data_IF_594236200107
#
_entry.id   IF_594236200107
#
_cell.length_a   1.000
_cell.length_b   1.000
_cell.length_c   1.000
_cell.angle_alpha   90.00
_cell.angle_beta   90.00
_cell.angle_gamma   90.00
#
_symmetry.space_group_name_H-M   'P 1'
#
loop_
_entity.id
_entity.type
_entity.pdbx_description
1 polymer ?
#
# COMPACT_ATOMS: atom_id res chain seq x y z
N UNK A 1 -123.26 -74.41 2.53
CA UNK A 1 -122.38 -73.79 1.50
C UNK A 1 -120.93 -74.32 1.62
N UNK A 2 -120.84 -75.41 1.36
CA UNK A 2 -119.59 -76.18 1.28
C UNK A 2 -118.77 -76.00 -0.12
N UNK A 3 -118.62 -75.28 -1.40
CA UNK A 3 -117.88 -75.07 -2.61
C UNK A 3 -116.31 -75.75 -2.63
N UNK A 4 -115.69 -76.88 -3.54
CA UNK A 4 -114.92 -76.89 -3.83
C UNK A 4 -114.14 -75.81 -4.35
N UNK A 5 -114.41 -75.07 -5.08
CA UNK A 5 -114.23 -74.33 -6.09
C UNK A 5 -113.31 -72.85 -4.84
N UNK A 6 -114.54 -72.89 -3.79
CA UNK A 6 -114.20 -71.63 -2.82
C UNK A 6 -112.75 -72.00 -2.19
N UNK A 7 -112.67 -73.22 -1.31
CA UNK A 7 -111.38 -73.39 -1.10
C UNK A 7 -110.20 -73.54 -1.16
N UNK A 8 -110.33 -73.80 -2.50
CA UNK A 8 -109.29 -73.51 -3.86
C UNK A 8 -108.88 -72.06 -3.81
N UNK A 9 -109.56 -71.06 -4.12
CA UNK A 9 -109.57 -69.91 -4.44
C UNK A 9 -108.83 -69.08 -3.25
N UNK A 10 -109.88 -69.82 -2.01
CA UNK A 10 -108.25 -69.67 -0.75
C UNK A 10 -107.53 -69.88 -0.51
N UNK A 11 -106.90 -70.88 -0.57
CA UNK A 11 -105.38 -71.64 -1.01
C UNK A 11 -104.82 -70.85 -2.15
N UNK A 12 -105.25 -70.50 -3.05
CA UNK A 12 -104.67 -69.56 -4.16
C UNK A 12 -104.34 -68.24 -3.66
N UNK A 13 -105.23 -67.92 -2.49
CA UNK A 13 -105.41 -66.65 -1.98
C UNK A 13 -104.07 -66.44 -0.76
N UNK A 14 -103.95 -67.77 -0.22
CA UNK A 14 -103.35 -67.43 1.09
C UNK A 14 -101.84 -67.94 0.57
N UNK A 15 -101.49 -68.84 -0.91
CA UNK A 15 -100.09 -68.97 -1.73
C UNK A 15 -99.66 -67.40 -1.79
N UNK A 16 -100.91 -66.52 -2.34
CA UNK A 16 -99.97 -65.49 -3.22
C UNK A 16 -99.94 -64.87 -2.27
N UNK A 17 -100.24 -64.25 -0.52
CA UNK A 17 -100.12 -63.46 0.25
C UNK A 17 -98.89 -64.22 0.77
N UNK A 18 -98.62 -65.46 0.95
CA UNK A 18 -97.53 -66.42 1.48
C UNK A 18 -96.48 -65.79 0.79
N UNK A 19 -96.43 -66.07 -0.43
CA UNK A 19 -95.41 -65.48 -1.70
C UNK A 19 -95.35 -63.96 -1.25
N UNK A 20 -95.97 -62.80 -1.55
CA UNK A 20 -95.38 -61.63 -1.14
C UNK A 20 -95.48 -60.88 0.37
N UNK A 21 -95.50 -62.14 1.26
CA UNK A 21 -94.66 -61.89 2.63
C UNK A 21 -93.56 -62.39 2.69
N UNK A 22 -93.05 -63.23 2.10
CA UNK A 22 -91.68 -64.13 1.97
C UNK A 22 -91.08 -63.19 1.00
N UNK A 23 -91.15 -62.38 0.10
CA UNK A 23 -90.77 -61.50 -1.32
C UNK A 23 -90.71 -60.28 -0.24
N UNK A 24 -91.86 -59.27 0.33
CA UNK A 24 -91.42 -58.69 1.40
C UNK A 24 -89.94 -58.68 2.48
N UNK A 25 -90.18 -60.10 3.10
CA UNK A 25 -89.33 -60.51 4.35
C UNK A 25 -87.74 -60.48 3.63
N UNK A 26 -87.70 -61.09 1.90
CA UNK A 26 -86.16 -60.47 1.30
C UNK A 26 -86.12 -59.41 0.77
N UNK A 27 -86.57 -58.99 0.80
CA UNK A 27 -86.55 -57.05 0.30
C UNK A 27 -85.80 -56.69 1.23
N UNK A 28 -86.91 -56.63 2.81
CA UNK A 28 -86.32 -55.99 3.85
C UNK A 28 -84.99 -56.20 4.36
N UNK A 29 -84.95 -57.49 4.27
CA UNK A 29 -83.15 -58.21 4.57
C UNK A 29 -82.20 -57.78 3.68
N UNK A 30 -82.21 -57.96 2.62
CA UNK A 30 -81.12 -57.16 1.46
C UNK A 30 -81.10 -55.43 1.44
N UNK A 31 -82.39 -54.53 1.92
CA UNK A 31 -81.95 -53.46 1.92
C UNK A 31 -81.29 -53.17 3.67
N UNK A 32 -81.80 -54.12 4.77
CA UNK A 32 -81.18 -54.07 5.77
C UNK A 32 -79.74 -54.25 5.90
N UNK A 33 -79.33 -55.11 4.88
CA UNK A 33 -77.79 -55.88 5.01
C UNK A 33 -77.24 -54.55 3.63
N UNK A 34 -77.92 -53.95 2.92
CA UNK A 34 -77.47 -52.61 1.73
C UNK A 34 -76.80 -51.51 3.00
N UNK A 35 -78.00 -50.74 3.74
CA UNK A 35 -77.53 -49.79 5.14
C UNK A 35 -76.69 -50.59 5.71
N UNK A 36 -76.71 -51.01 6.35
CA UNK A 36 -75.13 -51.68 7.29
C UNK A 36 -73.96 -51.31 6.53
N UNK A 37 -74.05 -51.79 5.34
CA UNK A 37 -72.62 -51.23 4.37
C UNK A 37 -72.28 -50.37 4.46
N UNK A 38 -73.26 -49.52 3.29
CA UNK A 38 -73.35 -47.95 3.61
C UNK A 38 -73.46 -47.20 5.23
N UNK A 39 -74.06 -47.91 5.93
CA UNK A 39 -73.36 -47.33 7.15
C UNK A 39 -71.69 -47.03 7.45
N UNK A 40 -70.97 -48.34 7.30
CA UNK A 40 -69.95 -48.84 7.59
C UNK A 40 -68.94 -48.31 6.77
N UNK A 41 -68.93 -47.75 5.68
CA UNK A 41 -68.17 -47.25 4.71
C UNK A 41 -68.84 -45.69 5.00
N UNK A 42 -69.48 -45.31 5.53
CA UNK A 42 -69.99 -43.91 5.92
C UNK A 42 -68.76 -43.41 7.12
N UNK A 43 -68.93 -44.56 8.04
CA UNK A 43 -68.34 -44.28 9.21
C UNK A 43 -66.64 -44.28 8.43
N UNK A 44 -66.34 -45.27 8.09
CA UNK A 44 -64.69 -45.27 7.34
C UNK A 44 -64.45 -43.63 6.61
N UNK A 45 -65.42 -43.36 5.82
CA UNK A 45 -65.33 -42.34 5.00
C UNK A 45 -64.67 -40.77 6.22
N UNK A 46 -65.57 -41.01 7.02
CA UNK A 46 -65.21 -39.65 8.12
C UNK A 46 -64.15 -40.04 9.08
N UNK A 47 -63.65 -41.12 9.16
CA UNK A 47 -62.88 -40.83 9.57
C UNK A 47 -61.32 -40.84 8.91
N UNK A 48 -61.56 -41.28 7.79
CA UNK A 48 -60.74 -40.41 6.40
C UNK A 48 -60.89 -38.74 6.43
N UNK A 49 -61.98 -38.81 6.30
CA UNK A 49 -61.59 -37.14 6.32
C UNK A 49 -61.04 -36.42 7.55
N UNK A 50 -61.67 -37.24 9.24
CA UNK A 50 -61.15 -36.42 10.22
C UNK A 50 -59.50 -36.68 10.04
N UNK A 51 -59.02 -37.65 9.41
CA UNK A 51 -57.42 -37.78 9.57
C UNK A 51 -56.99 -37.10 7.93
N UNK A 52 -57.40 -36.40 7.21
CA UNK A 52 -57.52 -35.30 6.22
C UNK A 52 -57.16 -34.20 6.19
N UNK A 53 -58.09 -33.68 7.28
CA UNK A 53 -58.20 -32.47 8.24
C UNK A 53 -56.76 -32.21 9.21
N UNK A 54 -56.70 -33.45 9.87
CA UNK A 54 -55.72 -33.29 10.94
C UNK A 54 -54.51 -33.10 9.79
N UNK A 55 -54.04 -33.75 8.79
CA UNK A 55 -53.12 -33.43 8.01
C UNK A 55 -52.90 -32.16 7.12
N UNK A 56 -54.11 -31.61 7.01
CA UNK A 56 -54.20 -29.99 6.58
C UNK A 56 -53.97 -29.41 7.58
N UNK A 57 -54.08 -29.40 9.22
CA UNK A 57 -54.05 -28.71 10.08
C UNK A 57 -52.27 -28.56 10.37
N UNK A 58 -52.00 -29.72 10.35
CA UNK A 58 -50.36 -29.99 10.66
C UNK A 58 -49.41 -29.22 9.41
N UNK A 59 -49.82 -29.65 8.05
CA UNK A 59 -49.30 -28.89 7.19
C UNK A 59 -49.49 -27.37 7.66
N UNK A 60 -50.77 -27.09 7.55
CA UNK A 60 -50.61 -25.33 8.12
C UNK A 60 -49.42 -25.24 9.18
N UNK A 61 -49.70 -26.05 10.00
CA UNK A 61 -48.36 -25.10 10.91
C UNK A 61 -47.13 -25.39 10.46
N UNK A 62 -47.03 -26.00 9.85
CA UNK A 62 -45.18 -26.38 9.37
C UNK A 62 -45.15 -25.57 7.94
N UNK A 63 -45.91 -24.65 7.72
CA UNK A 63 -45.80 -23.67 6.65
C UNK A 63 -46.09 -22.42 7.73
N UNK A 64 -46.56 -22.03 7.97
CA UNK A 64 -46.57 -20.70 9.52
C UNK A 64 -44.86 -20.82 9.82
N UNK A 65 -43.85 -22.13 10.70
CA UNK A 65 -43.18 -22.27 11.17
C UNK A 65 -41.78 -21.88 9.85
N UNK A 66 -42.56 -22.51 8.69
CA UNK A 66 -40.93 -22.28 7.68
C UNK A 66 -41.04 -20.62 7.42
N UNK A 67 -42.50 -19.90 7.30
CA UNK A 67 -42.58 -18.68 6.79
C UNK A 67 -41.74 -17.96 8.21
N UNK A 68 -41.72 -18.23 9.45
CA UNK A 68 -40.82 -17.43 10.41
C UNK A 68 -39.44 -17.84 10.51
N UNK A 69 -38.81 -19.04 10.06
CA UNK A 69 -37.69 -19.06 9.89
C UNK A 69 -36.78 -18.40 8.64
N UNK A 70 -37.69 -18.08 7.35
CA UNK A 70 -37.38 -17.46 6.13
C UNK A 70 -37.81 -16.31 6.76
N UNK A 71 -37.98 -15.46 7.70
CA UNK A 71 -38.50 -14.37 8.23
C UNK A 71 -36.94 -13.48 8.98
N UNK A 72 -37.02 -14.78 10.18
CA UNK A 72 -35.86 -14.80 10.65
C UNK A 72 -34.38 -14.68 10.04
N UNK A 73 -33.98 -15.49 8.94
CA UNK A 73 -32.89 -15.96 7.88
C UNK A 73 -32.76 -14.88 7.28
N UNK A 74 -33.74 -14.13 6.98
CA UNK A 74 -34.01 -12.80 6.32
C UNK A 74 -33.56 -11.54 6.83
N UNK A 75 -34.03 -11.89 8.55
CA UNK A 75 -33.50 -10.38 8.70
C UNK A 75 -31.56 -10.51 9.48
N UNK A 76 -31.30 -12.01 9.92
CA UNK A 76 -30.02 -12.07 9.79
C UNK A 76 -28.80 -11.56 9.21
N UNK A 77 -29.18 -12.21 7.59
CA UNK A 77 -28.54 -12.13 6.41
C UNK A 77 -28.56 -10.28 6.21
N UNK A 78 -29.63 -9.56 6.14
CA UNK A 78 -29.88 -8.68 6.18
C UNK A 78 -28.65 -7.73 7.53
N UNK A 79 -28.64 -8.20 8.55
CA UNK A 79 -27.74 -7.49 9.74
C UNK A 79 -26.54 -7.96 8.95
N UNK A 80 -25.82 -9.01 8.54
CA UNK A 80 -24.88 -9.73 8.40
C UNK A 80 -24.43 -8.42 7.16
N UNK A 81 -25.23 -8.58 6.21
CA UNK A 81 -24.74 -7.55 5.31
C UNK A 81 -24.60 -6.04 5.82
N UNK A 82 -25.63 -5.78 6.39
CA UNK A 82 -25.14 -4.05 7.14
C UNK A 82 -23.56 -3.64 8.06
N UNK A 83 -23.27 -5.30 8.45
CA UNK A 83 -22.18 -5.17 9.16
C UNK A 83 -20.96 -5.46 8.26
N UNK A 84 -21.00 -5.87 7.60
CA UNK A 84 -20.06 -5.72 5.89
C UNK A 84 -19.73 -4.42 5.70
N UNK A 85 -21.02 -3.47 5.13
CA UNK A 85 -21.01 -2.55 4.59
C UNK A 85 -20.53 -1.70 5.59
N UNK A 86 -20.52 -1.49 7.07
CA UNK A 86 -19.78 -0.84 7.45
C UNK A 86 -18.35 -0.73 8.09
N UNK A 87 -17.88 -2.07 7.69
CA UNK A 87 -16.48 -2.26 7.53
C UNK A 87 -15.75 -2.23 6.54
N UNK A 88 -16.45 -2.38 5.45
CA UNK A 88 -15.92 -1.96 4.62
C UNK A 88 -15.81 -0.46 4.27
N UNK A 89 -16.70 0.16 4.54
CA UNK A 89 -16.51 1.64 4.78
C UNK A 89 -15.44 2.32 5.84
N UNK A 90 -15.10 1.25 6.88
CA UNK A 90 -14.24 1.63 7.62
C UNK A 90 -12.86 1.05 7.12
N UNK A 91 -12.81 0.34 6.74
CA UNK A 91 -11.41 0.23 6.00
C UNK A 91 -11.03 0.99 4.41
N UNK A 92 -12.37 1.72 3.73
CA UNK A 92 -11.88 2.67 2.82
C UNK A 92 -11.50 4.19 3.60
N UNK A 93 -12.55 4.13 4.96
CA UNK A 93 -11.84 5.47 5.16
C UNK A 93 -10.20 5.52 5.87
N UNK A 94 -9.76 4.08 6.53
CA UNK A 94 -8.49 4.17 6.71
C UNK A 94 -7.30 4.51 5.31
N UNK A 95 -7.95 3.52 4.01
CA UNK A 95 -6.73 3.45 2.98
C UNK A 95 -6.92 4.72 2.74
N UNK A 96 -8.03 5.56 2.89
CA UNK A 96 -7.80 6.92 2.24
C UNK A 96 -6.85 8.03 2.92
N UNK A 97 -7.49 7.68 4.79
CA UNK A 97 -6.16 8.34 5.66
C UNK A 97 -4.62 7.88 5.24
N UNK A 98 -4.13 6.98 5.04
CA UNK A 98 -2.94 6.25 4.41
C UNK A 98 -2.72 7.10 3.09
N UNK A 99 -3.44 6.83 2.38
CA UNK A 99 -3.58 7.49 0.94
C UNK A 99 -3.16 9.24 1.47
N UNK A 100 -3.46 10.37 1.87
CA UNK A 100 -3.49 11.50 1.82
C UNK A 100 -1.61 11.35 3.01
N UNK A 101 -1.76 10.68 3.85
CA UNK A 101 -0.21 11.01 4.63
C UNK A 101 0.78 10.34 3.66
N UNK A 102 1.15 9.60 2.80
CA UNK A 102 1.64 9.05 1.60
C UNK A 102 1.86 10.41 0.33
N UNK A 103 0.54 11.26 0.49
CA UNK A 103 0.92 11.96 -0.70
C UNK A 103 1.18 13.17 0.48
N UNK A 104 1.46 13.36 1.50
CA UNK A 104 1.77 14.57 2.12
C UNK A 104 3.15 14.41 1.93
N UNK A 105 3.77 13.34 2.33
CA UNK A 105 4.95 13.05 2.05
C UNK A 105 5.74 12.96 1.01
N UNK A 106 5.26 12.25 0.08
CA UNK A 106 5.89 12.78 -1.53
C UNK A 106 5.69 14.46 -1.26
N UNK A 107 5.04 15.32 -1.31
CA UNK A 107 5.15 16.78 -1.12
C UNK A 107 6.46 16.90 -0.17
N UNK A 108 6.58 16.35 0.70
CA UNK A 108 7.73 17.36 1.44
C UNK A 108 8.74 16.96 1.08
N UNK A 109 8.93 15.40 1.07
CA UNK A 109 10.31 14.92 0.12
C UNK A 109 10.29 15.44 -1.50
N UNK A 110 9.52 16.18 -1.88
CA UNK A 110 10.15 16.90 -3.14
C UNK A 110 10.51 18.31 -2.72
N UNK A 111 9.93 18.91 -1.74
CA UNK A 111 9.93 20.20 -1.22
C UNK A 111 11.62 20.30 -0.31
N UNK A 112 11.85 19.12 0.17
CA UNK A 112 13.19 18.41 0.49
C UNK A 112 14.38 18.75 -0.48
N UNK A 113 13.83 17.64 -1.75
CA UNK A 113 15.01 17.46 -2.61
C UNK A 113 15.29 18.67 -3.46
N UNK A 114 14.18 19.91 -3.58
CA UNK A 114 14.46 21.25 -4.01
C UNK A 114 15.40 21.60 -3.48
N UNK A 115 15.10 21.71 -2.14
CA UNK A 115 16.33 22.75 -1.21
C UNK A 115 17.72 21.92 -1.12
N UNK A 116 17.58 21.06 -1.28
CA UNK A 116 19.00 20.47 -1.26
C UNK A 116 19.75 20.93 -2.16
N UNK A 117 19.02 20.24 -3.61
CA UNK A 117 19.76 21.37 -4.87
C UNK A 117 20.12 22.19 -5.12
N UNK A 118 19.25 23.22 -4.42
CA UNK A 118 19.54 24.97 -4.29
C UNK A 118 21.40 24.84 -3.32
N UNK A 119 21.07 24.11 -2.07
CA UNK A 119 21.71 24.18 -1.37
C UNK A 119 23.16 24.14 -1.84
N UNK A 120 23.35 22.92 -2.57
CA UNK A 120 24.34 22.17 -3.18
C UNK A 120 24.65 23.26 -4.52
N UNK A 121 24.33 23.77 -4.67
CA UNK A 121 24.58 24.59 -5.88
C UNK A 121 25.16 26.16 -5.65
N UNK A 122 24.34 26.32 -4.34
CA UNK A 122 24.98 27.32 -3.12
C UNK A 122 26.58 26.83 -2.99
N UNK A 123 26.86 25.84 -2.33
CA UNK A 123 27.57 25.21 -1.18
C UNK A 123 28.83 25.23 -2.82
N UNK A 124 28.65 24.63 -4.02
CA UNK A 124 29.78 24.88 -5.46
C UNK A 124 30.10 26.02 -5.63
N UNK A 125 29.04 27.45 -5.29
CA UNK A 125 29.76 28.73 -5.75
C UNK A 125 30.64 29.17 -4.89
N UNK A 126 30.45 28.81 -3.25
CA UNK A 126 30.78 29.09 -2.06
C UNK A 126 32.64 28.53 -2.34
N UNK A 127 32.92 26.98 -2.55
CA UNK A 127 33.74 26.22 -2.87
C UNK A 127 34.78 27.05 -4.40
N UNK A 128 34.31 27.89 -5.16
CA UNK A 128 34.71 28.40 -6.72
C UNK A 128 35.68 29.75 -5.86
N UNK A 129 34.36 30.41 -5.14
CA UNK A 129 34.55 31.78 -4.42
C UNK A 129 36.24 31.51 -3.55
N UNK A 130 36.32 30.15 -3.00
CA UNK A 130 37.26 30.30 -1.90
C UNK A 130 38.35 30.24 -2.52
N UNK A 131 38.23 29.04 -3.88
CA UNK A 131 39.34 28.79 -4.61
C UNK A 131 39.76 30.06 -5.04
N UNK A 132 39.29 30.60 -5.90
CA UNK A 132 39.45 32.06 -6.58
C UNK A 132 40.17 32.82 -5.20
N UNK A 133 39.98 32.99 -4.03
CA UNK A 133 40.33 33.73 -3.15
C UNK A 133 41.81 33.23 -2.90
N UNK A 134 41.91 32.07 -2.36
CA UNK A 134 42.97 31.48 -2.02
C UNK A 134 44.20 31.34 -3.13
N UNK A 135 43.78 31.56 -4.62
CA UNK A 135 44.71 31.56 -5.72
C UNK A 135 45.52 33.41 -5.88
N UNK A 136 44.18 34.51 -5.63
CA UNK A 136 44.87 35.63 -5.05
C UNK A 136 45.68 35.87 -4.19
N UNK A 137 45.89 35.36 -2.95
CA UNK A 137 46.55 35.28 -1.93
C UNK A 137 47.88 34.61 -2.29
N UNK A 138 47.96 33.53 -2.91
CA UNK A 138 48.89 32.42 -3.71
C UNK A 138 50.03 33.31 -4.63
N UNK A 139 49.48 34.00 -5.14
CA UNK A 139 49.69 34.85 -6.32
C UNK A 139 50.74 35.86 -5.94
N UNK A 140 49.92 36.92 -4.95
CA UNK A 140 50.06 37.84 -4.20
C UNK A 140 51.31 37.65 -3.09
N UNK A 141 51.58 36.09 -2.93
CA UNK A 141 52.60 36.24 -1.89
C UNK A 141 53.88 35.16 -2.86
N UNK A 142 53.55 34.70 -3.87
CA UNK A 142 54.81 34.70 -5.09
C UNK A 142 54.97 36.44 -5.43
N UNK A 143 54.49 37.06 -5.58
CA UNK A 143 54.95 38.37 -5.79
C UNK A 143 55.45 39.15 -4.98
N UNK A 144 55.30 39.47 -3.60
CA UNK A 144 56.06 39.64 -2.73
C UNK A 144 57.64 38.91 -2.51
N UNK A 145 57.24 37.43 -2.77
CA UNK A 145 58.74 36.64 -2.42
C UNK A 145 59.77 37.28 -3.96
N UNK A 146 59.03 37.25 -4.91
CA UNK A 146 59.84 37.84 -5.88
C UNK A 146 60.40 39.25 -5.88
N UNK A 147 59.81 40.26 -5.41
CA UNK A 147 60.15 41.69 -4.90
C UNK A 147 61.38 41.57 -3.38
N UNK A 148 61.40 40.65 -3.09
CA UNK A 148 62.22 40.27 -1.94
C UNK A 148 63.35 39.81 -2.35
N UNK A 149 63.67 38.62 -3.56
CA UNK A 149 64.23 38.48 -4.07
C UNK A 149 65.08 39.78 -4.70
N UNK A 150 64.39 40.15 -5.75
CA UNK A 150 65.04 41.48 -6.56
C UNK A 150 65.65 42.59 -5.82
N UNK A 151 64.66 42.69 -4.78
CA UNK A 151 65.68 43.77 -3.42
C UNK A 151 66.78 43.45 -3.22
N UNK A 152 67.04 42.00 -2.66
CA UNK A 152 68.25 41.38 -2.49
C UNK A 152 69.49 41.17 -3.15
N UNK A 153 68.70 40.68 -4.56
CA UNK A 153 69.88 40.96 -5.73
C UNK A 153 70.62 42.27 -5.69
N UNK A 154 69.62 43.11 -5.86
CA UNK A 154 70.34 45.00 -6.21
C UNK A 154 71.41 45.33 -4.87
N UNK A 155 70.95 45.12 -3.78
CA UNK A 155 71.68 45.12 -2.84
C UNK A 155 73.07 44.44 -2.86
N UNK A 156 73.24 43.30 -3.39
CA UNK A 156 74.40 42.92 -3.34
C UNK A 156 75.74 43.44 -5.01
N UNK A 157 74.79 44.08 -5.46
CA UNK A 157 75.46 44.80 -6.64
C UNK A 157 75.53 45.93 -6.38
N UNK A 158 75.35 46.69 -5.26
CA UNK A 158 75.46 47.99 -4.80
C UNK A 158 76.16 47.67 -3.15
N UNK A 159 76.40 47.04 -3.28
CA UNK A 159 77.58 46.73 -2.09
C UNK A 159 78.91 46.15 -2.62
N UNK A 160 78.95 45.76 -3.89
CA UNK A 160 79.74 45.28 -4.77
C UNK A 160 80.44 46.55 -5.32
N UNK A 161 80.09 47.63 -5.91
CA UNK A 161 80.23 48.26 -6.51
C UNK A 161 80.81 50.00 -5.84
N UNK A 162 80.93 50.10 -4.23
CA UNK A 162 81.71 51.38 -3.60
C UNK A 162 83.25 50.36 -3.87
N UNK A 163 83.46 49.73 -4.06
CA UNK A 163 84.87 49.16 -3.69
C UNK A 163 85.67 49.37 -5.35
N UNK A 164 84.77 49.17 -6.32
CA UNK A 164 85.22 49.22 -8.06
C UNK A 164 85.25 51.23 -7.94
N UNK A 165 84.51 51.83 -7.76
CA UNK A 165 84.57 53.01 -7.82
C UNK A 165 85.77 53.78 -7.08
N UNK A 166 86.81 53.47 -6.37
CA UNK A 166 87.43 53.52 -5.40
C UNK A 166 88.81 53.61 -5.91
N UNK A 167 88.53 52.33 -6.73
CA UNK A 167 90.72 51.73 -7.15
C UNK A 167 90.70 52.43 -8.83
N UNK A 168 89.90 53.20 -9.64
CA UNK A 168 90.49 53.87 -10.83
C UNK A 168 90.79 55.36 -10.65
N UNK A 169 91.71 55.77 -10.50
CA UNK A 169 92.31 56.44 -10.79
C UNK A 169 94.16 56.65 -10.54
N UNK A 170 94.70 56.14 -11.34
CA UNK A 170 96.15 56.16 -11.78
C UNK A 170 96.78 57.57 -12.06
N UNK A 171 97.64 58.33 -11.11
CA UNK A 171 98.28 59.41 -12.06
C UNK A 171 98.41 60.75 -10.80
N UNK A 172 99.82 61.24 -11.05
CA UNK A 172 100.14 61.89 -9.76
C UNK A 172 99.99 63.40 -9.59
N UNK A 173 99.02 63.69 -9.70
CA UNK A 173 97.84 65.03 -9.41
C UNK A 173 96.90 65.02 -8.35
N UNK A 174 98.25 64.12 -6.70
CA UNK A 174 97.63 64.46 -5.78
C UNK A 174 97.53 65.41 -4.99
N UNK A 175 97.77 67.07 -5.38
CA UNK A 175 97.89 68.44 -4.85
C UNK A 175 96.77 69.24 -5.92
N UNK A 176 95.93 69.12 -6.43
CA UNK A 176 95.26 70.40 -7.14
C UNK A 176 93.67 69.75 -7.66
N UNK A 177 93.21 69.01 -6.63
CA UNK A 177 91.86 68.49 -6.35
C UNK A 177 91.59 69.15 -4.94
N UNK A 178 92.70 69.54 -3.98
CA UNK A 178 92.15 70.01 -2.65
C UNK A 178 92.22 71.17 -2.24
N UNK A 179 92.00 72.16 -3.36
CA UNK A 179 91.38 73.27 -2.94
C UNK A 179 90.12 73.55 -3.35
N UNK A 180 89.14 73.76 -2.82
CA UNK A 180 87.49 74.31 -3.16
C UNK A 180 86.25 73.11 -3.03
N UNK A 181 86.63 72.14 -2.70
CA UNK A 181 85.51 71.06 -2.03
C UNK A 181 86.40 70.31 -1.06
N UNK A 182 86.02 70.29 0.26
CA UNK A 182 86.48 69.18 1.28
C UNK A 182 86.68 68.03 0.85
N UNK A 183 87.72 67.37 0.48
CA UNK A 183 87.26 66.02 0.00
C UNK A 183 86.97 64.86 0.68
N UNK A 184 87.22 65.43 2.40
CA UNK A 184 86.67 64.33 3.01
C UNK A 184 85.64 64.53 3.57
N UNK A 185 85.08 66.08 3.36
CA UNK A 185 83.74 66.14 3.39
C UNK A 185 82.49 65.90 2.29
N UNK A 186 83.18 65.47 1.22
CA UNK A 186 82.71 64.68 0.04
C UNK A 186 82.81 63.35 0.42
N UNK A 187 83.60 62.89 0.90
CA UNK A 187 84.06 61.26 1.29
C UNK A 187 83.34 60.69 2.62
N UNK A 188 82.76 61.75 3.81
CA UNK A 188 81.96 61.35 5.22
C UNK A 188 80.44 61.68 4.03
N UNK A 189 80.52 62.58 3.10
CA UNK A 189 78.84 62.65 3.03
C UNK A 189 78.46 61.37 2.14
N UNK A 190 79.23 61.19 1.30
CA UNK A 190 79.19 60.15 0.72
C UNK A 190 78.80 58.47 1.90
N UNK A 191 79.63 58.35 2.75
CA UNK A 191 79.56 57.85 3.57
C UNK A 191 78.48 57.60 4.53
N UNK A 192 77.61 58.44 4.60
CA UNK A 192 76.53 59.05 5.90
C UNK A 192 75.50 58.35 4.58
N UNK A 193 75.95 58.60 2.84
CA UNK A 193 74.45 58.45 2.06
C UNK A 193 74.21 57.04 1.82
N UNK A 194 75.41 56.35 1.96
CA UNK A 194 75.63 54.98 1.39
C UNK A 194 75.37 54.04 2.74
N UNK A 195 75.48 54.54 4.55
CA UNK A 195 75.22 54.62 5.43
C UNK A 195 73.27 54.38 5.48
N UNK A 196 72.94 55.58 5.03
CA UNK A 196 71.38 55.68 4.85
C UNK A 196 70.78 54.85 4.30
N UNK A 197 71.36 54.63 3.05
CA UNK A 197 70.89 53.83 1.89
C UNK A 197 70.84 52.70 2.55
N UNK A 198 71.94 52.05 3.00
CA UNK A 198 71.72 50.79 3.40
C UNK A 198 71.00 50.19 5.13
N UNK A 199 70.57 51.68 5.87
CA UNK A 199 69.52 51.52 6.92
C UNK A 199 68.11 51.34 6.23
N UNK A 200 68.03 52.26 4.79
CA UNK A 200 66.83 52.54 4.39
C UNK A 200 66.28 51.07 4.23
N UNK A 201 67.72 50.18 3.31
CA UNK A 201 67.47 48.99 2.62
C UNK A 201 67.35 48.17 3.75
N UNK A 202 67.45 47.77 4.69
CA UNK A 202 67.31 46.87 5.49
C UNK A 202 66.38 47.29 6.39
N UNK A 203 65.78 48.08 6.54
CA UNK A 203 64.62 48.22 6.63
C UNK A 203 63.62 48.27 5.95
N UNK A 204 63.84 47.87 5.18
CA UNK A 204 63.05 48.03 3.25
C UNK A 204 63.04 46.17 3.45
N UNK A 205 63.63 45.54 3.64
CA UNK A 205 63.93 44.38 4.23
C UNK A 205 63.67 43.53 4.69
N UNK A 206 63.22 44.21 6.42
CA UNK A 206 62.79 43.31 7.38
C UNK A 206 61.38 43.65 7.55
N UNK A 207 60.69 45.25 6.73
CA UNK A 207 59.22 45.27 6.69
C UNK A 207 58.64 43.99 5.16
N UNK A 208 59.83 43.71 4.40
CA UNK A 208 58.80 42.93 2.98
C UNK A 208 59.07 41.15 3.83
N UNK A 209 59.96 41.20 4.78
CA UNK A 209 59.79 40.27 5.65
C UNK A 209 58.69 39.40 6.50
N UNK A 210 58.96 40.92 7.01
CA UNK A 210 57.53 40.74 7.92
C UNK A 210 56.21 40.36 7.51
N UNK A 211 56.11 41.33 6.34
CA UNK A 211 54.94 41.18 5.50
C UNK A 211 54.41 39.78 5.01
N UNK A 212 55.81 39.27 4.57
CA UNK A 212 55.42 37.76 4.00
C UNK A 212 55.41 36.63 5.38
N UNK A 213 55.94 37.01 6.20
CA UNK A 213 55.37 35.92 7.70
C UNK A 213 54.15 36.22 8.21
N UNK A 214 53.93 37.62 7.84
CA UNK A 214 52.09 37.82 8.72
C UNK A 214 51.38 36.85 7.67
N UNK A 215 51.48 37.20 6.11
CA UNK A 215 50.76 36.61 5.18
C UNK A 215 50.71 34.83 5.06
N UNK A 216 51.62 34.32 5.24
CA UNK A 216 52.12 32.74 5.72
C UNK A 216 51.33 32.87 7.15
N UNK A 217 51.21 33.52 8.15
CA UNK A 217 50.62 32.90 9.24
C UNK A 217 48.89 33.11 9.07
N UNK A 218 48.63 34.20 8.04
CA UNK A 218 47.38 34.46 7.87
C UNK A 218 47.03 33.06 6.75
N UNK A 219 47.67 33.02 6.00
CA UNK A 219 47.26 31.72 5.09
C UNK A 219 46.84 30.64 5.92
N UNK A 220 48.70 30.16 6.65
CA UNK A 220 48.26 29.06 7.65
C UNK A 220 46.92 28.76 8.44
N UNK A 221 46.97 29.99 9.15
CA UNK A 221 46.02 29.83 10.44
C UNK A 221 44.33 30.10 9.55
N UNK A 222 44.20 30.71 8.59
CA UNK A 222 42.48 30.69 7.57
C UNK A 222 42.07 29.69 7.14
N UNK A 223 42.96 28.92 6.45
CA UNK A 223 43.21 27.64 5.70
C UNK A 223 43.08 26.76 6.28
N UNK A 224 43.98 26.63 7.14
CA UNK A 224 43.76 25.20 8.31
C UNK A 224 42.55 25.01 8.81
N UNK A 225 41.95 26.60 9.82
CA UNK A 225 40.59 26.29 10.25
C UNK A 225 39.57 25.80 9.46
N UNK A 226 39.57 26.11 8.55
CA UNK A 226 38.77 26.15 7.29
C UNK A 226 38.17 24.42 6.56
N UNK A 227 40.32 23.91 6.52
CA UNK A 227 40.22 22.67 6.18
C UNK A 227 39.62 21.94 7.08
N UNK A 228 39.64 21.81 8.64
CA UNK A 228 39.14 21.28 9.49
C UNK A 228 37.58 21.62 9.75
N UNK A 229 37.56 22.69 9.56
CA UNK A 229 35.40 22.63 9.35
C UNK A 229 34.66 21.90 8.36
N UNK A 230 36.08 21.70 7.44
CA UNK A 230 35.21 20.59 6.14
C UNK A 230 35.29 19.32 6.22
N UNK A 231 36.62 18.78 6.92
CA UNK A 231 36.52 17.80 7.06
C UNK A 231 35.64 17.26 7.98
N UNK A 232 34.99 17.68 8.92
CA UNK A 232 34.20 17.74 9.78
C UNK A 232 32.78 17.68 9.07
N UNK A 233 32.38 18.66 8.42
CA UNK A 233 30.94 18.60 7.56
C UNK A 233 31.57 17.45 6.66
N UNK A 234 32.48 16.72 6.22
CA UNK A 234 32.38 15.70 5.43
C UNK A 234 32.21 14.54 5.78
N UNK A 235 32.62 14.31 7.27
CA UNK A 235 32.15 13.55 8.09
C UNK A 235 30.89 13.15 8.69
N UNK A 236 30.56 13.95 8.84
CA UNK A 236 29.40 14.44 8.75
C UNK A 236 28.40 14.03 7.63
N UNK A 237 28.48 14.04 6.74
CA UNK A 237 27.94 14.08 5.24
C UNK A 237 28.02 12.23 5.31
N UNK A 238 28.85 11.99 4.95
CA UNK A 238 29.59 10.35 4.84
C UNK A 238 28.52 9.45 6.03
N UNK A 239 28.35 10.37 6.99
CA UNK A 239 27.67 9.40 7.84
C UNK A 239 26.03 9.81 8.04
N UNK A 240 25.60 10.71 6.92
CA UNK A 240 24.01 10.62 7.03
C UNK A 240 23.86 9.96 5.56
N UNK A 241 24.69 9.85 4.85
CA UNK A 241 25.07 8.93 3.52
C UNK A 241 24.43 7.29 3.77
N UNK A 242 25.42 6.88 5.01
CA UNK A 242 25.22 5.33 5.72
C UNK A 242 24.18 5.42 6.15
N UNK A 243 23.66 6.29 6.95
CA UNK A 243 22.21 6.44 7.39
C UNK A 243 21.12 6.49 6.59
N UNK A 244 21.16 6.68 5.29
CA UNK A 244 19.77 6.69 4.49
C UNK A 244 20.35 5.55 3.29
N UNK A 245 21.16 5.09 3.46
CA UNK A 245 21.61 4.09 2.50
C UNK A 245 20.82 2.34 3.76
N UNK A 246 21.09 2.62 4.82
CA UNK A 246 20.47 1.69 5.92
C UNK A 246 19.05 2.01 5.75
N UNK A 247 18.57 3.15 5.36
CA UNK A 247 17.17 3.43 5.64
C UNK A 247 16.21 2.95 4.29
N UNK A 248 17.09 3.09 3.12
CA UNK A 248 16.56 2.40 1.38
C UNK A 248 16.94 0.87 2.23
N UNK A 249 17.67 0.07 2.31
CA UNK A 249 17.85 -1.10 2.71
C UNK A 249 16.70 -1.69 4.00
N UNK A 250 16.45 -1.10 4.88
CA UNK A 250 15.20 -1.29 5.76
C UNK A 250 13.75 -0.91 4.75
N UNK A 251 13.46 -0.06 4.04
CA UNK A 251 12.43 -0.03 2.70
C UNK A 251 12.44 -1.08 1.87
N UNK A 252 13.53 -1.32 1.58
CA UNK A 252 13.48 -2.49 0.38
C UNK A 252 13.17 -3.93 1.24
N UNK A 253 13.49 -4.06 2.25
CA UNK A 253 13.08 -5.21 2.90
C UNK A 253 11.43 -5.21 3.08
N UNK A 254 11.21 -4.20 4.02
CA UNK A 254 9.81 -3.72 3.68
C UNK A 254 8.52 -4.17 2.73
N UNK A 255 9.42 -3.98 1.97
CA UNK A 255 8.45 -3.98 0.27
C UNK A 255 8.75 -5.53 -0.12
N UNK A 256 9.53 -6.07 0.56
CA UNK A 256 9.72 -7.64 0.16
C UNK A 256 8.15 -8.39 0.79
N UNK A 257 8.76 -7.77 2.65
CA UNK A 257 7.56 -8.73 2.95
C UNK A 257 6.31 -8.08 2.97
N UNK A 258 5.81 -7.32 2.38
CA UNK A 258 4.77 -6.94 1.94
C UNK A 258 4.28 -7.31 0.88
N UNK A 259 4.91 -7.92 -0.06
CA UNK A 259 5.01 -8.07 -1.11
C UNK A 259 4.46 -9.99 -1.18
N UNK A 260 5.41 -10.32 -0.05
CA UNK A 260 5.04 -11.55 0.37
C UNK A 260 3.92 -12.19 1.40
N UNK A 261 3.47 -11.16 2.19
CA UNK A 261 2.58 -11.15 2.62
C UNK A 261 0.65 -11.23 1.26
N UNK A 262 1.22 -9.97 0.72
CA UNK A 262 -0.01 -9.81 -0.29
C UNK A 262 -0.52 -11.41 -1.17
N UNK A 263 0.79 -11.89 -1.65
CA UNK A 263 1.06 -13.18 -2.16
C UNK A 263 -0.03 -13.97 -1.27
N UNK A 264 0.70 -14.20 -0.30
CA UNK A 264 -0.36 -15.38 0.70
C UNK A 264 -1.82 -14.70 1.11
N UNK A 265 -2.25 -13.84 1.25
CA UNK A 265 -3.36 -12.97 1.24
C UNK A 265 -4.29 -13.65 -0.30
N UNK A 266 -3.49 -13.53 -1.52
CA UNK A 266 -3.97 -14.22 -2.60
C UNK A 266 -3.97 -15.10 -2.82
N UNK A 267 -3.12 -16.12 -2.12
CA UNK A 267 -3.50 -17.53 -2.19
C UNK A 267 -4.46 -18.30 -1.26
N UNK A 268 -4.65 -17.49 -0.42
CA UNK A 268 -5.59 -17.75 0.81
C UNK A 268 -6.83 -17.61 0.26
N UNK A 269 -7.57 -16.09 -1.09
CA UNK A 269 -8.94 -15.91 -1.29
C UNK A 269 -8.78 -17.00 -2.64
N UNK A 270 -7.57 -16.94 -3.31
CA UNK A 270 -8.18 -18.23 -4.44
C UNK A 270 -8.47 -19.77 -3.70
N UNK A 271 -7.85 -20.04 -2.64
CA UNK A 271 -8.29 -21.36 -2.08
C UNK A 271 -9.74 -20.93 -1.43
N UNK A 272 -10.38 -19.97 -0.43
CA UNK A 272 -11.42 -19.48 -0.27
C UNK A 272 -12.83 -19.90 -1.70
N UNK A 273 -11.83 -19.15 -2.85
CA UNK A 273 -13.12 -19.05 -3.83
C UNK A 273 -13.20 -20.90 -4.54
N UNK A 274 -11.88 -21.13 -4.28
CA UNK A 274 -11.95 -22.66 -4.79
C UNK A 274 -12.98 -23.58 -4.10
N UNK A 275 -13.17 -23.22 -2.78
CA UNK A 275 -13.68 -23.80 -1.66
C UNK A 275 -15.07 -24.03 -1.83
N UNK A 276 -15.40 -22.56 -1.66
CA UNK A 276 -16.76 -21.83 -2.00
C UNK A 276 -17.43 -22.76 -3.08
N UNK A 277 -16.31 -22.61 -4.15
CA UNK A 277 -16.90 -23.37 -6.14
C UNK A 277 -17.58 -25.36 -5.65
N UNK A 278 -15.90 -25.56 -4.69
CA UNK A 278 -16.45 -27.20 -4.52
C UNK A 278 -18.07 -27.11 -3.35
N UNK A 279 -17.90 -26.53 -2.33
CA UNK A 279 -19.39 -26.66 -1.77
C UNK A 279 -20.54 -26.67 -2.44
N UNK A 280 -20.63 -25.17 -3.66
CA UNK A 280 -21.64 -24.96 -4.53
C UNK A 280 -21.91 -26.57 -5.15
N UNK A 281 -21.06 -27.17 -5.88
CA UNK A 281 -20.77 -28.37 -6.31
C UNK A 281 -21.44 -29.77 -5.54
N UNK A 282 -21.05 -29.72 -4.33
CA UNK A 282 -21.69 -30.47 -3.35
C UNK A 282 -22.93 -30.37 -2.96
N UNK A 283 -23.26 -28.78 -2.81
CA UNK A 283 -24.97 -28.57 -2.65
C UNK A 283 -25.75 -29.09 -3.67
N UNK A 284 -25.19 -28.89 -5.21
CA UNK A 284 -26.16 -29.02 -6.01
C UNK A 284 -26.47 -30.45 -6.49
N UNK A 285 -25.49 -31.17 -6.37
CA UNK A 285 -25.36 -33.41 -5.98
C UNK A 285 -26.25 -33.60 -4.83
N UNK A 286 -26.18 -32.75 -3.77
CA UNK A 286 -27.60 -33.16 -2.58
C UNK A 286 -28.43 -32.59 -3.37
N UNK A 287 -28.76 -31.51 -4.24
CA UNK A 287 -30.30 -31.06 -4.64
C UNK A 287 -30.73 -32.21 -5.32
N UNK A 288 -29.78 -32.15 -6.22
CA UNK A 288 -30.36 -33.39 -7.62
C UNK A 288 -30.79 -34.80 -6.95
N UNK A 289 -29.85 -35.11 -5.99
CA UNK A 289 -30.43 -36.88 -5.29
C UNK A 289 -31.81 -36.59 -4.67
N UNK A 290 -31.82 -35.06 -3.86
CA UNK A 290 -33.36 -34.92 -3.18
C UNK A 290 -34.29 -35.22 -4.34
N UNK A 291 -33.84 -34.45 -5.56
CA UNK A 291 -35.12 -34.29 -6.86
C UNK A 291 -35.24 -35.65 -7.47
N UNK A 292 -34.35 -36.65 -7.31
CA UNK A 292 -34.23 -37.67 -7.59
C UNK A 292 -35.46 -38.84 -7.15
N UNK A 293 -35.46 -38.63 -5.79
CA UNK A 293 -36.04 -39.35 -4.60
C UNK A 293 -37.29 -38.85 -4.53
N UNK A 294 -37.85 -37.34 -4.27
CA UNK A 294 -38.99 -36.63 -4.59
C UNK A 294 -39.69 -36.63 -5.63
N UNK A 295 -39.12 -36.77 -7.25
CA UNK A 295 -39.31 -37.61 -8.60
C UNK A 295 -40.21 -38.88 -8.54
N UNK A 296 -39.82 -39.46 -7.72
CA UNK A 296 -40.31 -41.22 -7.87
C UNK A 296 -41.30 -41.18 -7.40
N UNK A 297 -41.76 -39.98 -6.10
CA UNK A 297 -42.82 -39.71 -5.39
C UNK A 297 -44.00 -39.63 -5.88
N UNK A 298 -43.29 -38.14 -6.80
CA UNK A 298 -44.73 -36.99 -7.64
C UNK A 298 -45.24 -37.70 -8.56
N UNK A 299 -44.53 -38.76 -9.03
CA UNK A 299 -45.13 -39.56 -10.71
C UNK A 299 -46.53 -39.72 -9.95
N UNK A 300 -46.54 -40.81 -8.82
CA UNK A 300 -47.73 -41.16 -8.44
C UNK A 300 -48.83 -39.83 -8.69
N UNK A 301 -48.95 -38.88 -8.66
CA UNK A 301 -49.78 -37.94 -8.51
C UNK A 301 -50.71 -37.35 -9.40
N UNK A 302 -52.53 -37.89 -9.93
CA UNK A 302 -53.05 -37.35 -10.92
C UNK A 302 -53.17 -35.61 -10.83
N UNK A 303 -52.55 -35.31 -11.85
CA UNK A 303 -53.02 -33.81 -12.39
C UNK A 303 -51.60 -32.77 -12.13
N UNK A 304 -50.79 -32.76 -11.94
CA UNK A 304 -49.26 -32.30 -12.06
C UNK A 304 -48.86 -32.86 -13.06
N UNK A 305 -48.52 -31.63 -14.26
CA UNK A 305 -47.40 -31.77 -14.89
C UNK A 305 -45.56 -31.90 -14.31
N UNK A 306 -45.67 -33.58 -13.92
CA UNK A 306 -44.08 -33.81 -13.03
C UNK A 306 -42.85 -33.45 -13.98
N UNK A 307 -43.01 -32.91 -15.05
CA UNK A 307 -42.08 -32.63 -16.05
C UNK A 307 -41.29 -31.47 -15.89
N UNK A 308 -42.50 -30.69 -16.30
CA UNK A 308 -42.32 -29.02 -16.10
C UNK A 308 -41.30 -28.54 -14.95
N UNK A 309 -42.22 -29.32 -13.93
CA UNK A 309 -41.69 -29.16 -12.67
C UNK A 309 -40.19 -29.51 -12.01
N UNK A 310 -40.03 -30.62 -12.24
CA UNK A 310 -38.78 -31.47 -12.27
C UNK A 310 -37.63 -30.65 -13.13
N UNK A 311 -37.83 -29.86 -14.32
CA UNK A 311 -37.30 -28.87 -15.36
C UNK A 311 -36.97 -27.91 -14.47
N UNK A 312 -37.96 -26.82 -14.07
CA UNK A 312 -37.65 -25.77 -13.27
C UNK A 312 -36.90 -25.99 -11.78
N UNK A 313 -36.99 -26.65 -11.41
CA UNK A 313 -36.28 -27.50 -10.07
C UNK A 313 -34.83 -27.60 -10.81
N UNK A 314 -34.25 -28.48 -11.86
CA UNK A 314 -33.46 -28.68 -12.53
C UNK A 314 -32.35 -27.50 -12.81
N UNK A 315 -33.05 -26.44 -13.56
CA UNK A 315 -32.97 -25.39 -13.84
C UNK A 315 -32.08 -24.23 -12.50
N UNK A 316 -33.25 -24.17 -11.61
CA UNK A 316 -32.51 -24.21 -10.32
C UNK A 316 -31.28 -24.03 -9.44
N UNK A 317 -31.02 -25.63 -9.71
CA UNK A 317 -30.06 -26.34 -9.30
C UNK A 317 -28.95 -25.74 -10.43
N UNK A 318 -29.24 -25.66 -11.48
CA UNK A 318 -28.15 -25.43 -12.18
C UNK A 318 -27.60 -23.66 -12.36
N UNK A 319 -28.63 -22.86 -11.78
CA UNK A 319 -27.98 -21.81 -11.84
C UNK A 319 -27.48 -21.17 -10.34
N UNK A 320 -27.54 -22.37 -9.27
CA UNK A 320 -26.70 -22.14 -7.88
C UNK A 320 -25.08 -22.87 -8.33
N UNK A 321 -24.84 -23.44 -9.74
CA UNK A 321 -23.56 -23.86 -10.12
C UNK A 321 -23.05 -22.38 -10.92
N UNK A 322 -23.87 -22.00 -11.62
CA UNK A 322 -23.71 -20.95 -12.17
C UNK A 322 -23.81 -19.08 -11.81
N UNK A 323 -24.14 -19.30 -10.26
CA UNK A 323 -23.99 -17.95 -9.29
C UNK A 323 -21.75 -17.46 -10.00
N UNK A 324 -22.20 -16.33 -10.60
CA UNK A 324 -20.77 -15.90 -10.87
C UNK A 324 -20.18 -15.33 -9.60
N UNK A 325 -19.25 -16.02 -9.13
CA UNK A 325 -18.30 -15.84 -8.19
C UNK A 325 -17.69 -14.55 -8.68
N UNK A 326 -18.09 -13.31 -7.87
CA UNK A 326 -17.53 -12.00 -8.50
C UNK A 326 -16.22 -11.64 -8.84
N UNK A 327 -16.20 -11.40 -10.46
CA UNK A 327 -14.99 -11.70 -10.67
C UNK A 327 -14.57 -9.74 -10.50
N UNK A 328 -14.63 -9.68 -9.48
CA UNK A 328 -14.16 -7.85 -8.77
C UNK A 328 -12.89 -7.64 -9.09
N UNK A 329 -12.14 -8.82 -9.87
CA UNK A 329 -10.08 -8.98 -9.62
C UNK A 329 -10.11 -8.46 -11.44
N UNK A 330 -10.99 -7.56 -12.75
CA UNK A 330 -10.69 -7.12 -14.02
C UNK A 330 -10.87 -6.17 -14.27
N UNK A 331 -10.97 -4.76 -13.88
CA UNK A 331 -10.76 -3.84 -14.28
C UNK A 331 -9.40 -3.03 -13.85
N UNK A 332 -9.01 -2.44 -14.80
CA UNK A 332 -7.25 -2.30 -14.50
C UNK A 332 -7.37 -0.81 -14.54
#
# INVERSE_FOLDING_TARGET
MNSPEYAAKCDELDGLLKRYCDHKKQQTKSLQEQLKEEVSTNVELRKYIAFLEGKLQAEGENAKQSARLLDDRKKDVKAALMERERHLDSLAAELESRLRVVEQRERECAQFSTALEERDRQHWADVKSFQRIKALFEAGLVASKKTVRAVLQHSRFTEDSPTELLEVVPGPDRLLLARGCDLGLKTRCMEHVLLFEGDEYAARVDLLAAEIEEREGLLCSFFGTSATHLNRLLAEQQERERQLLRAEDLLCLQQVDLAGRMRKAMDLQRDSCAHAAMQRKVLALQCRRVLRSVGDVVGSFSGLDVEAVMLELESRIQGILQVPSSDASNEY
#
